data_IF_884033200028
#
_entry.id   IF_884033200028
#
_cell.length_a   1.000
_cell.length_b   1.000
_cell.length_c   1.000
_cell.angle_alpha   90.00
_cell.angle_beta   90.00
_cell.angle_gamma   90.00
#
_symmetry.space_group_name_H-M   'P 1'
#
loop_
_entity.id
_entity.type
_entity.pdbx_description
1 polymer ?
#
# COMPACT_ATOMS: atom_id res chain seq x y z
N UNK A 1 5.78 5.48 -17.10
CA UNK A 1 5.17 5.42 -15.64
C UNK A 1 6.15 4.81 -14.97
N UNK A 2 6.71 5.89 -13.95
CA UNK A 2 7.95 5.48 -12.95
C UNK A 2 7.23 4.81 -11.91
N UNK A 3 8.51 3.72 -11.12
CA UNK A 3 7.99 3.12 -10.37
C UNK A 3 7.64 4.13 -8.90
N UNK A 4 7.85 5.14 -8.78
CA UNK A 4 7.31 5.87 -7.73
C UNK A 4 6.38 6.35 -7.86
N UNK A 5 5.46 6.63 -9.06
CA UNK A 5 4.39 6.91 -9.48
C UNK A 5 3.53 6.00 -9.50
N UNK A 6 3.68 5.08 -9.38
CA UNK A 6 3.02 3.53 -9.55
C UNK A 6 2.87 3.57 -8.04
N UNK A 7 3.84 3.73 -7.00
CA UNK A 7 4.12 3.59 -5.10
C UNK A 7 2.46 4.71 -4.75
N UNK A 8 2.71 5.92 -5.40
CA UNK A 8 1.81 6.92 -4.65
C UNK A 8 0.83 6.31 -5.24
N UNK A 9 0.14 6.11 -6.35
CA UNK A 9 -1.27 5.85 -6.93
C UNK A 9 -1.80 4.71 -5.84
N UNK A 10 -1.11 3.43 -5.83
CA UNK A 10 -0.93 2.19 -4.94
C UNK A 10 -1.75 2.94 -3.60
N UNK A 11 -0.94 3.99 -2.65
CA UNK A 11 -1.23 3.87 -1.47
C UNK A 11 -2.22 4.87 -1.33
N UNK A 12 -2.21 5.67 -2.66
CA UNK A 12 -3.61 6.29 -2.86
C UNK A 12 -5.01 5.63 -2.30
N UNK A 13 -4.74 4.48 -3.25
CA UNK A 13 -6.08 3.66 -3.45
C UNK A 13 -6.35 2.79 -1.99
N UNK A 14 -5.24 2.45 -2.01
CA UNK A 14 -5.34 1.45 -0.54
C UNK A 14 -5.97 2.69 1.40
N UNK A 15 -5.41 3.71 1.16
CA UNK A 15 -5.79 4.91 2.46
C UNK A 15 -6.86 5.60 1.63
N UNK A 16 -7.60 5.98 0.66
CA UNK A 16 -8.38 6.56 -0.16
C UNK A 16 -8.18 7.81 0.42
N UNK A 17 -6.64 8.44 0.67
CA UNK A 17 -6.58 9.71 0.89
C UNK A 17 -5.19 10.00 0.77
N UNK A 18 -4.69 11.08 -0.11
CA UNK A 18 -3.68 11.76 -0.15
C UNK A 18 -2.25 12.18 0.60
N UNK A 19 -3.45 12.83 1.69
CA UNK A 19 -2.37 12.86 3.41
C UNK A 19 -2.36 11.74 4.07
N UNK A 20 -2.53 10.94 3.97
CA UNK A 20 -3.06 9.20 4.36
C UNK A 20 -1.87 8.51 3.68
N UNK A 21 -1.59 8.56 2.55
CA UNK A 21 -0.77 8.12 1.60
C UNK A 21 0.48 8.93 1.77
N UNK A 22 0.71 10.12 1.74
CA UNK A 22 2.20 10.94 1.84
C UNK A 22 2.56 10.01 3.58
N UNK A 23 2.04 10.43 4.29
CA UNK A 23 2.32 9.90 5.72
C UNK A 23 2.35 8.07 6.17
N UNK A 24 1.75 7.94 5.05
CA UNK A 24 1.86 6.06 5.09
C UNK A 24 3.42 5.57 4.47
N UNK A 25 3.51 6.66 3.75
CA UNK A 25 4.96 6.33 2.71
C UNK A 25 6.32 6.98 3.92
N UNK A 26 6.01 7.74 4.42
CA UNK A 26 7.45 8.88 5.51
C UNK A 26 7.36 8.09 6.69
N UNK A 27 6.59 6.94 7.12
CA UNK A 27 6.31 6.70 8.32
C UNK A 27 7.25 5.16 8.22
N UNK A 28 8.22 5.33 9.22
CA UNK A 28 9.13 3.87 9.70
C UNK A 28 7.59 2.79 9.32
N UNK A 29 8.40 1.67 9.16
CA UNK A 29 7.62 0.30 9.00
C UNK A 29 7.98 -0.97 9.42
N UNK A 30 7.73 -1.94 10.26
CA UNK A 30 8.12 -2.94 10.15
C UNK A 30 8.54 -4.14 9.00
N UNK A 31 7.19 -3.74 8.03
CA UNK A 31 7.79 -4.47 6.43
C UNK A 31 8.83 -4.46 5.65
N UNK A 32 9.48 -2.59 6.38
CA UNK A 32 10.62 -2.25 5.82
C UNK A 32 11.80 -2.26 6.88
N UNK A 33 11.85 -3.36 7.78
CA UNK A 33 13.23 -3.30 8.04
C UNK A 33 13.00 -2.28 9.56
N UNK A 34 12.00 -1.07 10.03
CA UNK A 34 12.08 0.06 10.36
C UNK A 34 12.29 0.92 9.35
N UNK A 35 12.84 0.79 8.12
CA UNK A 35 12.81 1.84 7.16
C UNK A 35 11.12 2.57 7.13
N UNK A 36 11.26 4.03 6.24
CA UNK A 36 9.91 4.00 5.89
C UNK A 36 9.54 3.61 3.79
N UNK A 37 8.73 3.88 3.67
CA UNK A 37 8.92 3.28 2.16
C UNK A 37 9.41 4.21 1.12
N UNK A 38 9.53 5.60 1.80
CA UNK A 38 9.92 6.74 0.65
C UNK A 38 11.62 6.26 0.90
N UNK A 39 12.22 5.95 1.93
CA UNK A 39 13.36 5.57 2.20
C UNK A 39 13.99 4.46 0.99
N UNK A 40 13.01 3.42 1.47
CA UNK A 40 13.76 1.96 0.81
C UNK A 40 13.13 2.32 -0.78
N UNK A 41 12.48 3.23 -1.68
CA UNK A 41 12.13 3.66 -2.68
C UNK A 41 13.60 3.81 -3.37
N UNK A 42 14.59 4.46 -3.28
CA UNK A 42 16.08 4.15 -3.85
C UNK A 42 16.98 2.96 -3.96
N UNK A 43 16.13 2.07 -3.29
CA UNK A 43 17.12 0.48 -3.51
C UNK A 43 17.01 -0.09 -4.49
N UNK A 44 17.55 -1.16 -5.14
CA UNK A 44 17.41 -2.04 -6.08
C UNK A 44 16.14 -2.36 -6.29
N UNK A 45 15.58 -3.08 -5.18
CA UNK A 45 14.16 -3.76 -5.48
C UNK A 45 13.05 -2.82 -4.04
N UNK A 46 13.35 -1.44 -3.72
CA UNK A 46 12.46 -1.02 -2.97
C UNK A 46 11.10 -0.95 -3.41
N UNK A 47 11.47 -0.18 -4.64
CA UNK A 47 10.15 -0.08 -5.14
C UNK A 47 9.07 -1.27 -5.43
N UNK A 48 9.57 -2.18 -6.03
CA UNK A 48 8.69 -3.96 -6.09
C UNK A 48 8.28 -4.65 -4.34
N UNK A 49 9.04 -4.06 -3.83
CA UNK A 49 8.68 -4.04 -2.30
C UNK A 49 7.33 -3.38 -1.70
N UNK A 50 8.05 -2.07 -1.90
CA UNK A 50 6.76 -1.32 -1.51
C UNK A 50 5.17 -1.75 -1.91
N UNK A 51 5.41 -1.84 -3.69
CA UNK A 51 4.36 -2.28 -4.70
C UNK A 51 3.19 -3.91 -4.11
N UNK A 52 4.58 -4.61 -4.06
CA UNK A 52 3.66 -5.93 -3.43
C UNK A 52 2.89 -6.11 -2.02
N UNK A 53 3.78 -4.94 -0.88
CA UNK A 53 2.70 -4.90 0.28
C UNK A 53 1.80 -3.60 0.22
N UNK A 54 1.70 -3.08 -0.78
CA UNK A 54 0.09 -2.13 -1.11
C UNK A 54 -0.61 -3.10 -2.15
N UNK A 55 -0.52 -3.60 -2.78
CA UNK A 55 -1.07 -4.79 -3.45
C UNK A 55 -1.45 -6.08 -2.51
N UNK A 56 -1.14 -6.53 -1.62
CA UNK A 56 -1.67 -7.27 -0.46
C UNK A 56 -2.45 -6.59 0.50
N UNK A 57 -2.32 -5.27 1.10
CA UNK A 57 -3.09 -4.54 1.46
C UNK A 57 -4.52 -4.28 0.89
N UNK A 58 -4.53 -4.25 -0.42
CA UNK A 58 -5.60 -3.62 -1.21
C UNK A 58 -5.97 -4.66 -1.21
N UNK A 59 -5.82 -6.67 -1.54
CA UNK A 59 -6.52 -7.41 -1.53
C UNK A 59 -6.96 -7.80 -0.07
N UNK A 60 -6.29 -7.47 0.54
CA UNK A 60 -6.97 -7.71 2.01
C UNK A 60 -8.37 -6.79 2.43
N UNK A 61 -8.05 -5.76 2.09
CA UNK A 61 -9.40 -4.52 2.36
C UNK A 61 -10.33 -5.39 1.22
N UNK A 62 -10.24 -5.55 0.22
CA UNK A 62 -11.19 -5.73 -0.48
C UNK A 62 -11.44 -7.53 -0.49
N UNK A 63 -10.82 -8.25 0.36
CA UNK A 63 -11.52 -9.47 1.28
C UNK A 63 -12.77 -9.19 1.69
N UNK A 64 -12.17 -8.17 2.72
CA UNK A 64 -13.16 -8.06 3.54
C UNK A 64 -14.72 -7.54 2.92
N UNK A 65 -14.45 -6.39 2.09
CA UNK A 65 -15.81 -6.12 1.69
C UNK A 65 -16.72 -7.59 0.47
N UNK A 66 -15.60 -8.25 -0.28
CA UNK A 66 -15.85 -9.30 -0.61
C UNK A 66 -16.63 -10.36 0.20
N UNK A 67 -16.48 -10.23 1.63
CA UNK A 67 -16.90 -11.28 2.61
C UNK A 67 -18.15 -10.65 2.96
N UNK A 68 -18.04 -9.51 3.40
CA UNK A 68 -19.43 -8.68 3.72
C UNK A 68 -20.53 -8.27 2.37
N UNK A 69 -20.39 -8.83 1.59
CA UNK A 69 -21.72 -8.80 0.23
C UNK A 69 -22.09 -10.20 -0.03
N UNK A 70 -21.48 -10.70 0.66
CA UNK A 70 -21.76 -12.70 0.78
C UNK A 70 -21.80 -12.94 1.56
N UNK A 71 -22.05 -12.12 2.75
CA UNK A 71 -23.29 -12.55 3.83
C UNK A 71 -24.81 -11.44 3.77
N UNK A 72 -24.51 -10.15 3.34
CA UNK A 72 -25.84 -9.95 3.10
C UNK A 72 -27.13 -10.12 2.67
N UNK A 73 -27.10 -11.87 1.68
CA UNK A 73 -28.30 -12.14 1.23
C UNK A 73 -28.74 -13.76 1.49
N UNK A 74 -28.97 -13.46 3.13
CA UNK A 74 -29.74 -14.69 3.48
C UNK A 74 -30.69 -13.90 4.09
#
# INVERSE_FOLDING_TARGET
MDHSERVWLLAEQVLGDKVKAAIWLSLPRADFDGCSAAEILGERNGCQRVIELLERLLNEHAGCTALAKATALH
#
